data_IF_709020114873
#
_entry.id   IF_709020114873
#
_cell.length_a   1.000
_cell.length_b   1.000
_cell.length_c   1.000
_cell.angle_alpha   90.00
_cell.angle_beta   90.00
_cell.angle_gamma   90.00
#
_symmetry.space_group_name_H-M   'P 1'
#
loop_
_entity.id
_entity.type
_entity.pdbx_description
1 polymer ?
#
# COMPACT_ATOMS: atom_id res chain seq x y z
N UNK A 1 -0.79 3.89 34.38
CA UNK A 1 -0.72 3.17 34.91
C UNK A 1 -2.15 2.06 35.04
N UNK A 2 -1.63 1.40 34.07
CA UNK A 2 -0.68 -0.03 34.35
C UNK A 2 -0.03 -0.21 33.05
N UNK A 3 1.49 -0.01 33.23
CA UNK A 3 2.69 -0.12 32.34
C UNK A 3 2.72 -1.66 32.09
N UNK A 4 2.29 -2.39 31.14
CA UNK A 4 3.03 -3.26 31.37
C UNK A 4 4.23 -3.44 30.59
N UNK A 5 5.26 -2.71 31.31
CA UNK A 5 6.75 -3.39 30.89
C UNK A 5 7.34 -4.74 30.25
N UNK A 6 6.87 -5.05 28.93
CA UNK A 6 7.68 -5.95 28.10
C UNK A 6 9.20 -5.83 28.73
N UNK A 7 9.96 -6.87 28.63
CA UNK A 7 10.87 -6.47 29.00
C UNK A 7 11.93 -6.45 27.56
N UNK A 8 12.96 -5.72 27.28
CA UNK A 8 13.26 -5.08 26.23
C UNK A 8 14.29 -6.23 25.66
N UNK A 9 14.33 -7.43 26.01
CA UNK A 9 15.04 -8.44 25.96
C UNK A 9 14.24 -9.75 24.87
N UNK A 10 12.59 -9.02 24.57
CA UNK A 10 12.38 -9.98 23.80
C UNK A 10 11.76 -9.27 22.62
N UNK A 11 12.26 -8.60 21.89
CA UNK A 11 12.00 -8.57 20.25
C UNK A 11 13.47 -9.29 19.81
N UNK A 12 12.81 -10.57 19.91
CA UNK A 12 14.09 -11.24 19.30
C UNK A 12 13.42 -10.80 17.30
N UNK A 13 13.99 -10.60 16.92
CA UNK A 13 14.23 -10.02 15.11
C UNK A 13 13.30 -10.91 14.63
N UNK A 14 12.27 -11.25 14.74
CA UNK A 14 11.78 -12.44 13.71
C UNK A 14 10.32 -12.00 13.87
N UNK A 15 9.91 -10.86 12.63
CA UNK A 15 8.69 -10.49 12.23
C UNK A 15 9.05 -9.55 10.55
N UNK A 16 10.22 -9.33 10.48
CA UNK A 16 10.54 -8.90 9.15
C UNK A 16 12.04 -9.34 8.97
N UNK A 17 12.39 -10.41 8.17
CA UNK A 17 13.52 -10.61 7.93
C UNK A 17 13.69 -10.15 6.40
N UNK A 18 14.61 -10.30 6.07
CA UNK A 18 14.57 -9.28 4.57
C UNK A 18 13.91 -10.07 3.30
N UNK A 19 13.40 -11.13 3.56
CA UNK A 19 11.74 -11.48 2.29
C UNK A 19 10.80 -10.69 2.69
N UNK A 20 10.06 -10.33 4.65
CA UNK A 20 9.47 -9.25 4.37
C UNK A 20 9.73 -8.14 4.20
N UNK A 21 10.42 -7.11 4.05
CA UNK A 21 11.45 -5.89 3.48
C UNK A 21 10.86 -6.06 2.11
N UNK A 22 11.06 -7.21 1.16
CA UNK A 22 11.55 -7.40 -0.40
C UNK A 22 10.60 -6.95 -0.55
N UNK A 23 9.23 -7.90 0.52
CA UNK A 23 7.73 -8.48 -0.13
C UNK A 23 6.97 -6.88 0.21
N UNK A 24 7.03 -6.35 0.65
CA UNK A 24 7.01 -4.56 1.29
C UNK A 24 7.16 -3.77 0.34
N UNK A 25 8.33 -4.13 -0.11
CA UNK A 25 8.92 -3.03 -1.37
C UNK A 25 8.49 -3.07 -2.88
N UNK A 26 7.91 -4.58 -3.12
CA UNK A 26 7.48 -4.82 -4.11
C UNK A 26 5.91 -4.59 -4.28
N UNK A 27 5.18 -4.50 -3.33
CA UNK A 27 3.93 -4.33 -3.10
C UNK A 27 3.56 -2.61 -3.47
N UNK A 28 4.61 -1.78 -2.49
CA UNK A 28 4.91 -0.58 -2.64
C UNK A 28 4.87 -0.03 -4.36
N UNK A 29 6.19 -0.93 -4.90
CA UNK A 29 6.48 -0.49 -6.41
C UNK A 29 5.02 -1.20 -7.09
N UNK A 30 4.46 -2.09 -6.75
CA UNK A 30 3.34 -2.46 -7.72
C UNK A 30 2.27 -1.67 -7.86
N UNK A 31 2.32 -0.73 -6.19
CA UNK A 31 1.16 0.11 -5.70
C UNK A 31 1.34 1.99 -7.09
N UNK A 32 2.89 2.11 -6.43
CA UNK A 32 2.80 3.44 -7.59
C UNK A 32 3.13 3.19 -8.73
N UNK A 33 3.16 2.41 -9.20
CA UNK A 33 2.92 2.27 -11.26
C UNK A 33 1.68 2.04 -11.20
N UNK A 34 0.11 1.24 -10.69
CA UNK A 34 -0.74 1.34 -10.77
C UNK A 34 -1.22 2.62 -10.76
N UNK A 35 -0.81 3.58 -9.88
CA UNK A 35 -1.47 4.97 -9.34
C UNK A 35 -0.69 6.08 -10.67
N UNK A 36 0.15 5.90 -10.73
CA UNK A 36 1.03 6.35 -11.66
C UNK A 36 0.19 6.78 -13.19
N UNK A 37 0.28 4.94 -13.28
CA UNK A 37 -0.76 4.92 -14.78
C UNK A 37 -2.29 5.09 -14.72
N UNK A 38 -2.92 5.11 -13.59
CA UNK A 38 -3.89 5.69 -13.50
C UNK A 38 -3.89 6.97 -13.89
N UNK A 39 -3.18 7.96 -13.08
CA UNK A 39 -3.31 9.36 -13.06
C UNK A 39 -3.03 9.83 -14.09
N UNK A 40 -2.20 9.50 -14.91
CA UNK A 40 -1.63 9.90 -16.55
C UNK A 40 -3.04 9.63 -17.31
N UNK A 41 -3.75 8.67 -17.69
CA UNK A 41 -4.69 8.19 -17.91
C UNK A 41 -6.08 8.94 -17.56
N UNK A 42 -6.24 9.35 -16.39
CA UNK A 42 -7.23 10.64 -16.30
C UNK A 42 -7.09 11.86 -16.45
N UNK A 43 -5.40 12.32 -16.34
CA UNK A 43 -4.71 13.67 -16.80
C UNK A 43 -5.34 14.05 -18.27
N UNK A 44 -5.17 12.89 -19.35
CA UNK A 44 -5.23 12.86 -20.43
C UNK A 44 -6.33 13.29 -21.09
N UNK A 45 -7.25 12.51 -20.40
CA UNK A 45 -8.89 12.04 -20.40
C UNK A 45 -9.60 13.37 -20.07
N UNK A 46 -9.16 13.95 -18.76
CA UNK A 46 -9.83 15.04 -18.69
C UNK A 46 -9.66 16.00 -19.52
N UNK A 47 -8.23 16.18 -19.98
CA UNK A 47 -8.13 17.14 -21.16
C UNK A 47 -8.17 17.31 -22.13
N UNK A 48 -8.63 15.79 -22.78
CA UNK A 48 -9.56 15.53 -23.75
C UNK A 48 -11.01 15.90 -23.69
N UNK A 49 -11.39 15.68 -22.89
CA UNK A 49 -13.12 15.81 -22.18
C UNK A 49 -13.58 16.39 -21.23
N UNK A 50 -13.12 18.15 -21.65
CA UNK A 50 -12.72 18.61 -19.71
C UNK A 50 -14.69 18.76 -19.41
N UNK A 51 -15.21 18.29 -20.15
CA UNK A 51 -17.18 18.40 -19.69
C UNK A 51 -17.61 16.83 -18.72
N UNK A 52 -16.24 16.34 -18.82
CA UNK A 52 -16.56 15.07 -18.04
C UNK A 52 -15.21 14.70 -16.58
N UNK A 53 -14.81 15.85 -16.68
CA UNK A 53 -13.84 16.01 -15.54
C UNK A 53 -14.14 15.39 -14.36
N UNK A 54 -15.09 16.17 -14.07
CA UNK A 54 -15.24 15.34 -12.33
C UNK A 54 -15.75 14.27 -12.37
N UNK A 55 -16.38 13.31 -13.51
CA UNK A 55 -16.76 12.03 -13.49
C UNK A 55 -15.30 11.09 -13.62
N UNK A 56 -14.54 11.62 -14.47
CA UNK A 56 -13.24 10.97 -14.44
C UNK A 56 -12.52 11.02 -13.31
N UNK A 57 -12.57 12.68 -12.42
CA UNK A 57 -11.55 12.28 -11.28
C UNK A 57 -12.35 11.46 -10.09
N UNK A 58 -14.06 11.44 -10.04
CA UNK A 58 -14.22 10.53 -8.98
C UNK A 58 -13.92 8.90 -9.20
N UNK A 59 -14.28 8.66 -10.77
CA UNK A 59 -13.82 7.46 -10.94
C UNK A 59 -12.39 7.16 -10.53
N UNK A 60 -11.45 7.60 -11.10
CA UNK A 60 -9.83 7.99 -10.60
C UNK A 60 -9.20 7.82 -9.12
N UNK A 61 -10.40 8.49 -7.94
CA UNK A 61 -10.09 8.54 -6.78
C UNK A 61 -11.04 7.17 -5.83
N UNK A 62 -11.78 6.66 -6.95
CA UNK A 62 -12.40 4.96 -6.59
C UNK A 62 -11.52 4.32 -6.90
N UNK A 63 -10.75 4.20 -7.81
CA UNK A 63 -10.14 3.51 -8.27
C UNK A 63 -8.49 3.42 -7.38
N UNK A 64 -8.32 4.58 -7.41
CA UNK A 64 -6.99 4.78 -6.62
C UNK A 64 -7.41 4.41 -5.47
N UNK A 65 -8.02 4.68 -4.52
CA UNK A 65 -8.79 3.94 -3.05
C UNK A 65 -8.47 2.30 -3.13
N UNK A 66 -9.24 1.92 -4.09
CA UNK A 66 -8.91 -0.01 -4.32
C UNK A 66 -7.78 0.09 -4.20
N UNK A 67 -6.78 0.62 -5.00
CA UNK A 67 -5.06 0.03 -5.27
C UNK A 67 -4.50 0.59 -3.64
N UNK A 68 -4.69 1.83 -3.23
CA UNK A 68 -4.11 1.98 -2.09
C UNK A 68 -4.68 0.77 -0.95
N UNK A 69 -5.88 0.50 -0.68
CA UNK A 69 -6.65 -0.41 0.18
C UNK A 69 -5.85 -1.51 -0.19
N UNK A 70 -5.32 -2.09 -1.29
CA UNK A 70 -4.56 -3.39 -1.45
C UNK A 70 -3.40 -3.54 -1.05
N UNK A 71 -3.07 -2.50 -1.44
CA UNK A 71 -1.52 -2.41 -1.29
C UNK A 71 -1.07 -1.98 0.43
N UNK A 72 -1.93 -1.10 1.13
CA UNK A 72 -1.58 -1.16 2.28
C UNK A 72 -1.84 -2.26 3.38
N UNK A 73 -2.95 -3.25 2.63
CA UNK A 73 -2.84 -4.63 3.19
C UNK A 73 -1.74 -5.61 3.20
N UNK A 74 -1.14 -5.59 1.90
CA UNK A 74 -0.09 -6.45 1.08
C UNK A 74 1.05 -6.21 2.51
N UNK A 75 1.66 -4.46 2.25
CA UNK A 75 2.46 -4.10 3.08
C UNK A 75 2.71 -4.45 4.76
N UNK A 76 0.79 -4.64 5.35
CA UNK A 76 1.10 -5.19 6.83
C UNK A 76 1.54 -6.19 6.61
N UNK A 77 0.71 -7.06 5.98
CA UNK A 77 1.04 -8.19 5.89
C UNK A 77 2.24 -8.91 5.57
N UNK A 78 3.41 -8.35 5.07
CA UNK A 78 4.67 -8.93 4.80
C UNK A 78 5.19 -8.30 5.77
N UNK A 79 4.80 -6.76 6.32
CA UNK A 79 5.67 -6.28 7.33
C UNK A 79 5.51 -7.31 9.47
N UNK A 80 4.54 -7.41 9.29
CA UNK A 80 3.89 -8.03 10.57
C UNK A 80 3.28 -9.56 10.80
N UNK A 81 2.96 -9.91 9.14
CA UNK A 81 2.28 -11.51 9.39
C UNK A 81 3.54 -12.51 8.59
N UNK A 82 4.68 -12.95 8.89
CA UNK A 82 5.26 -13.64 8.72
C UNK A 82 4.76 -15.28 9.10
N UNK A 83 3.81 -15.68 8.50
CA UNK A 83 3.20 -17.29 8.67
C UNK A 83 4.44 -18.42 8.80
N UNK A 84 5.70 -17.84 8.69
CA UNK A 84 6.73 -19.37 8.24
C UNK A 84 7.70 -18.90 9.39
N UNK A 85 7.43 -17.76 10.52
CA UNK A 85 8.15 -18.19 11.27
C UNK A 85 7.42 -18.22 12.55
N UNK A 86 7.84 -20.07 12.57
CA UNK A 86 7.52 -20.79 13.88
C UNK A 86 8.83 -20.31 14.38
#
# INVERSE_FOLDING_TARGET
MLLMAMPASAQTANGGGVPGAIGAGLAVIGAGLGIGFLGKGAVESMARQPESSNTIQIAMIIAAALIEGLAFYAVYVCSTQNPFAG
#
